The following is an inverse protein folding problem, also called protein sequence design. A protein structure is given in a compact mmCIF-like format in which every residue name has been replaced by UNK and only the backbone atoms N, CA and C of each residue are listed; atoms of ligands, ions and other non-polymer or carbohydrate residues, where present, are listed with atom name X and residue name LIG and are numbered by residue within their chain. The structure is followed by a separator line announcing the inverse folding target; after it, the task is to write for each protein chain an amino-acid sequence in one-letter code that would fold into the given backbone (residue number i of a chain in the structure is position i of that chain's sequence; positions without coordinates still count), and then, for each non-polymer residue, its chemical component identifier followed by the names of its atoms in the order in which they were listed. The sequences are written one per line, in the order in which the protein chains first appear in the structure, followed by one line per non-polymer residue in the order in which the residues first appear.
data_IF_322512971782
#
_entry.id   IF_322512971782
#
_cell.length_a   1.000
_cell.length_b   1.000
_cell.length_c   1.000
_cell.angle_alpha   90.00
_cell.angle_beta   90.00
_cell.angle_gamma   90.00
#
_symmetry.space_group_name_H-M   'P 1'
#
loop_
_entity.id
_entity.type
_entity.pdbx_description
1 polymer ?
#
# COMPACT_ATOMS: atom_id res chain seq x y z
N UNK A 1 -11.49 -12.39 19.25
CA UNK A 1 -12.72 -11.67 19.30
C UNK A 1 -13.65 -11.58 18.50
N UNK A 2 -14.64 -11.57 18.64
CA UNK A 2 -16.15 -12.05 17.90
C UNK A 2 -15.83 -10.61 16.64
N UNK A 3 -15.25 -10.87 15.46
CA UNK A 3 -15.27 -9.90 14.39
C UNK A 3 -16.41 -9.75 13.58
N UNK A 4 -17.20 -10.86 13.83
CA UNK A 4 -18.89 -11.09 13.00
C UNK A 4 -19.73 -10.11 13.64
N UNK A 5 -19.69 -9.47 14.74
CA UNK A 5 -20.46 -8.16 15.12
C UNK A 5 -19.57 -6.95 14.81
N UNK A 6 -18.50 -7.20 14.49
CA UNK A 6 -17.88 -5.78 14.49
C UNK A 6 -18.27 -5.14 13.10
N UNK A 7 -18.26 -5.46 11.97
CA UNK A 7 -18.35 -5.42 10.91
C UNK A 7 -19.88 -5.13 10.60
N UNK A 8 -20.99 -5.69 10.85
CA UNK A 8 -21.80 -4.99 10.41
C UNK A 8 -22.20 -3.83 11.37
N UNK A 9 -22.12 -3.79 12.99
CA UNK A 9 -22.17 -2.77 13.23
C UNK A 9 -21.35 -1.32 12.76
N UNK A 10 -20.13 -1.49 12.24
CA UNK A 10 -19.43 -0.27 11.75
C UNK A 10 -19.68 0.16 10.49
N UNK A 11 -20.08 -1.13 9.73
CA UNK A 11 -20.96 -0.52 8.04
C UNK A 11 -22.50 0.01 8.80
N UNK A 12 -23.27 -0.26 9.95
CA UNK A 12 -24.58 0.50 10.25
C UNK A 12 -24.39 1.83 10.49
N UNK A 13 -23.11 2.33 11.79
CA UNK A 13 -22.89 3.51 12.10
C UNK A 13 -22.44 4.52 10.59
N UNK A 14 -21.41 3.84 9.92
CA UNK A 14 -20.59 4.77 9.06
C UNK A 14 -22.14 5.08 7.95
N UNK A 15 -23.27 4.23 7.51
CA UNK A 15 -23.94 4.62 6.50
C UNK A 15 -25.36 5.48 7.41
N UNK A 16 -25.04 5.65 8.75
CA UNK A 16 -25.94 6.49 9.07
C UNK A 16 -25.50 8.02 9.54
N UNK A 17 -23.87 7.64 9.22
CA UNK A 17 -23.15 9.07 9.37
C UNK A 17 -23.04 9.49 8.44
N UNK A 18 -23.00 8.94 7.28
CA UNK A 18 -23.48 9.67 5.56
C UNK A 18 -24.42 10.25 5.48
N UNK A 19 -25.92 9.16 5.79
CA UNK A 19 -26.89 9.98 5.64
C UNK A 19 -27.11 11.12 6.86
N UNK A 20 -26.56 10.99 7.63
CA UNK A 20 -26.69 12.63 8.62
C UNK A 20 -25.54 13.59 7.90
N UNK A 21 -24.74 13.43 6.77
CA UNK A 21 -24.32 15.06 6.31
C UNK A 21 -25.20 15.46 5.39
N UNK A 22 -25.78 14.71 4.58
CA UNK A 22 -26.15 15.61 3.46
C UNK A 22 -27.76 15.06 3.27
N UNK A 23 -27.70 14.46 3.65
CA UNK A 23 -29.75 13.95 4.33
C UNK A 23 -30.15 12.91 2.77
N UNK A 24 -29.22 12.37 1.76
CA UNK A 24 -29.27 11.66 0.64
C UNK A 24 -29.20 10.53 0.82
N UNK A 25 -30.40 9.62 0.34
CA UNK A 25 -30.45 8.02 0.32
C UNK A 25 -28.60 8.20 -0.87
N UNK A 26 -28.78 8.58 -1.76
CA UNK A 26 -27.92 8.23 -3.25
C UNK A 26 -26.03 8.16 -2.77
N UNK A 27 -25.92 8.79 -1.35
CA UNK A 27 -24.42 8.94 -1.01
C UNK A 27 -24.54 7.89 0.09
N UNK A 28 -25.48 7.42 0.23
CA UNK A 28 -25.66 6.05 1.78
C UNK A 28 -25.60 5.11 0.23
N UNK A 29 -26.38 4.61 -0.73
CA UNK A 29 -25.71 3.99 -1.97
C UNK A 29 -24.78 3.84 -2.01
N UNK A 30 -23.47 5.13 -2.38
CA UNK A 30 -22.12 4.96 -3.11
C UNK A 30 -21.52 4.32 -1.89
N UNK A 31 -21.97 4.75 -0.86
CA UNK A 31 -21.18 4.04 0.48
C UNK A 31 -21.10 2.28 0.55
N UNK A 32 -22.51 1.89 0.12
CA UNK A 32 -22.83 0.65 0.01
C UNK A 32 -21.96 0.07 -1.07
N UNK A 33 -22.11 0.74 -2.30
CA UNK A 33 -21.13 -0.11 -3.14
C UNK A 33 -19.29 0.12 -3.06
N UNK A 34 -19.00 1.06 -2.60
CA UNK A 34 -17.77 1.19 -2.08
C UNK A 34 -17.31 0.36 -1.19
N UNK A 35 -18.42 -0.39 -0.42
CA UNK A 35 -18.25 -1.53 1.20
C UNK A 35 -18.05 -2.75 0.67
N UNK A 36 -18.62 -3.11 -1.22
CA UNK A 36 -18.94 -4.03 -1.79
C UNK A 36 -17.61 -4.19 -2.09
N UNK A 37 -17.17 -3.05 -2.95
CA UNK A 37 -15.71 -3.12 -3.69
C UNK A 37 -14.51 -3.52 -2.15
N UNK A 38 -14.87 -2.89 -1.10
CA UNK A 38 -13.94 -3.20 -0.42
C UNK A 38 -13.98 -4.48 0.00
N UNK A 39 -14.99 -5.63 -0.13
CA UNK A 39 -15.39 -6.60 0.72
C UNK A 39 -14.67 -7.43 -0.56
N UNK A 40 -14.70 -7.28 -1.74
CA UNK A 40 -13.84 -8.02 -2.75
C UNK A 40 -12.35 -7.52 -3.16
N UNK A 41 -12.12 -6.49 -2.24
CA UNK A 41 -10.40 -6.29 -2.07
C UNK A 41 -10.08 -7.10 -0.57
N UNK A 42 -10.97 -7.43 0.15
CA UNK A 42 -10.67 -8.39 1.16
C UNK A 42 -10.84 -9.82 0.71
N UNK A 43 -11.54 -10.22 0.11
CA UNK A 43 -11.60 -11.46 -0.59
C UNK A 43 -10.16 -11.91 -1.22
N UNK A 44 -9.81 -11.08 -1.83
CA UNK A 44 -8.46 -10.96 -2.67
C UNK A 44 -7.34 -10.82 -2.03
N UNK A 45 -7.05 -11.15 -0.50
CA UNK A 45 -6.41 -10.85 0.32
C UNK A 45 -5.23 -9.81 0.15
N UNK A 46 -5.79 -8.86 -0.67
CA UNK A 46 -5.21 -7.35 -0.50
C UNK A 46 -4.87 -6.66 0.77
N UNK A 47 -3.84 -6.01 1.28
CA UNK A 47 -3.70 -5.43 2.35
C UNK A 47 -4.10 -4.25 2.51
N UNK A 48 -5.71 -3.92 3.09
CA UNK A 48 -6.12 -2.71 3.43
C UNK A 48 -5.15 -1.56 3.52
N UNK A 49 -4.79 -1.88 4.85
CA UNK A 49 -3.54 -0.90 5.49
C UNK A 49 -2.53 -0.11 4.71
N UNK A 50 -1.74 -0.38 3.39
CA UNK A 50 -1.14 0.14 2.40
C UNK A 50 -1.73 1.28 1.89
N UNK A 51 -3.29 1.13 1.29
CA UNK A 51 -4.18 1.10 0.27
C UNK A 51 -4.26 2.71 1.30
N UNK A 52 -5.35 2.17 2.20
CA UNK A 52 -5.40 3.29 3.37
C UNK A 52 -4.29 4.35 3.67
N UNK A 53 -3.55 3.98 3.91
CA UNK A 53 -2.17 4.44 3.87
C UNK A 53 -1.49 5.62 2.63
N UNK A 54 -1.24 4.62 1.76
CA UNK A 54 -1.58 6.06 0.82
C UNK A 54 -2.35 6.83 0.23
N UNK A 55 -3.34 6.36 0.36
CA UNK A 55 -4.70 7.23 0.47
C UNK A 55 -4.99 8.74 1.27
N UNK A 56 -4.31 8.42 2.43
CA UNK A 56 -4.19 9.63 3.62
C UNK A 56 -2.92 10.10 3.00
N UNK A 57 -1.88 9.63 3.08
CA UNK A 57 -0.37 10.17 3.26
C UNK A 57 -0.25 10.88 1.99
N UNK A 58 -1.27 10.44 0.32
CA UNK A 58 -0.72 11.19 -1.14
C UNK A 58 -0.90 12.64 -0.64
N UNK A 59 -2.34 13.19 -0.24
CA UNK A 59 -2.34 14.62 -0.43
C UNK A 59 -1.23 15.47 0.36
N UNK A 60 -1.23 14.76 1.44
CA UNK A 60 -0.04 15.36 2.64
C UNK A 60 1.81 15.13 1.45
N UNK A 61 2.09 14.51 0.77
CA UNK A 61 3.03 14.11 -0.02
C UNK A 61 3.19 15.63 -0.93
N UNK A 62 2.24 15.49 -1.63
CA UNK A 62 1.94 16.29 -2.81
C UNK A 62 1.95 17.52 -2.32
N UNK A 63 1.45 17.85 -1.30
CA UNK A 63 1.54 19.27 -0.23
C UNK A 63 3.01 19.79 -0.31
N UNK A 64 3.40 18.39 0.34
CA UNK A 64 4.99 18.78 0.95
C UNK A 64 5.33 18.82 -0.05
N UNK A 65 5.78 18.54 -1.33
CA UNK A 65 6.27 18.58 -2.41
C UNK A 65 6.07 19.62 -3.39
N UNK A 66 5.03 20.24 -3.21
CA UNK A 66 4.54 21.53 -4.23
C UNK A 66 4.76 22.39 -3.12
N UNK A 67 4.60 22.34 -2.05
CA UNK A 67 5.59 23.48 -0.80
C UNK A 67 7.05 23.71 -0.85
N UNK A 68 7.76 22.27 -0.82
CA UNK A 68 9.37 22.52 -0.98
C UNK A 68 9.55 22.72 -2.86
N UNK A 69 8.80 22.67 -3.78
CA UNK A 69 9.36 23.54 -5.20
C UNK A 69 9.01 25.03 -5.13
N UNK A 70 8.01 25.37 -4.42
CA UNK A 70 7.38 26.72 -4.11
C UNK A 70 8.51 27.87 -3.70
N UNK A 71 9.74 26.76 -2.57
CA UNK A 71 10.05 27.55 -1.41
C UNK A 71 10.99 27.40 -2.66
N UNK A 72 11.73 26.66 -3.35
CA UNK A 72 13.05 26.53 -4.32
C UNK A 72 12.92 27.20 -5.21
N UNK A 73 12.16 28.11 -5.29
CA UNK A 73 11.59 28.91 -6.85
C UNK A 73 11.84 28.01 -8.04
N UNK A 74 11.49 26.70 -8.04
CA UNK A 74 11.00 24.95 -8.92
C UNK A 74 12.29 25.20 -9.26
N UNK A 75 13.58 25.47 -8.78
CA UNK A 75 14.50 24.26 -9.26
C UNK A 75 14.92 23.02 -8.40
N UNK A 76 14.72 22.07 -9.40
CA UNK A 76 14.79 20.49 -9.18
C UNK A 76 16.25 20.43 -8.40
N UNK A 77 17.84 21.06 -7.99
CA UNK A 77 18.63 21.00 -7.67
C UNK A 77 18.44 20.88 -5.76
N UNK A 78 17.71 21.90 -5.68
CA UNK A 78 17.82 21.98 -4.13
C UNK A 78 17.48 20.99 -3.34
N UNK A 79 17.02 19.95 -3.72
CA UNK A 79 17.16 18.06 -3.17
C UNK A 79 18.62 18.05 -3.13
N UNK A 80 19.12 18.40 -3.78
CA UNK A 80 21.35 17.91 -3.82
C UNK A 80 21.62 19.12 -2.98
N UNK A 81 21.46 20.00 -3.09
CA UNK A 81 22.45 21.45 -2.91
C UNK A 81 22.11 21.73 -0.82
N UNK A 82 21.02 20.79 -0.74
CA UNK A 82 20.58 20.94 0.78
C UNK A 82 21.09 19.34 1.36
N UNK A 83 22.48 19.51 2.18
CA UNK A 83 22.50 18.25 2.88
C UNK A 83 21.87 17.37 3.58
N UNK A 84 21.04 17.80 4.34
CA UNK A 84 19.70 17.28 4.89
C UNK A 84 18.81 16.26 4.02
N UNK A 85 18.63 17.32 2.80
CA UNK A 85 17.71 15.99 2.10
C UNK A 85 18.37 15.43 1.05
N UNK A 86 19.56 15.64 0.82
CA UNK A 86 20.66 15.32 -0.03
C UNK A 86 20.78 13.49 1.10
N UNK A 87 20.96 14.03 2.15
CA UNK A 87 21.02 12.75 3.12
C UNK A 87 20.16 11.65 2.97
N UNK A 88 19.09 12.17 3.30
CA UNK A 88 17.37 10.76 3.11
C UNK A 88 17.49 10.44 2.05
N UNK A 89 17.57 11.50 0.62
CA UNK A 89 17.43 11.02 -0.18
C UNK A 89 18.11 9.72 -0.63
N UNK A 90 19.85 9.28 -0.46
CA UNK A 90 20.84 8.91 -0.03
C UNK A 90 20.40 7.73 0.67
N UNK A 91 20.26 7.68 1.75
CA UNK A 91 19.53 6.99 2.70
C UNK A 91 18.56 5.78 2.39
N UNK A 92 17.48 6.54 1.65
CA UNK A 92 16.16 6.14 0.90
C UNK A 92 16.31 4.88 -0.51
N UNK A 93 17.22 6.03 -0.91
CA UNK A 93 18.10 4.70 -2.19
C UNK A 93 18.64 3.41 -1.87
N UNK A 94 19.97 3.82 -0.97
CA UNK A 94 20.59 2.82 0.16
C UNK A 94 19.58 1.86 0.31
N UNK A 95 19.14 1.78 0.86
CA UNK A 95 17.60 1.26 1.55
C UNK A 95 16.85 0.28 0.44
N UNK A 96 16.18 0.96 -0.94
CA UNK A 96 15.84 0.15 -1.60
C UNK A 96 16.75 -0.83 -2.89
N UNK A 97 17.66 0.21 -2.89
CA UNK A 97 18.71 -0.83 -3.39
C UNK A 97 19.13 -2.32 -2.45
N UNK A 98 19.49 -2.12 -0.96
CA UNK A 98 19.49 -2.86 -0.39
C UNK A 98 18.64 -4.33 -0.41
N UNK A 99 17.18 -3.61 -0.23
CA UNK A 99 16.23 -4.40 -0.04
C UNK A 99 15.64 -5.38 -1.57
N UNK A 100 16.12 -4.16 -2.62
CA UNK A 100 15.97 -4.68 -4.40
C UNK A 100 17.14 -6.06 -4.35
N UNK A 101 18.60 -6.08 -3.75
CA UNK A 101 19.66 -7.13 -3.77
C UNK A 101 19.53 -8.26 -3.32
N UNK A 102 18.65 -8.18 -1.83
CA UNK A 102 18.05 -9.55 -1.12
C UNK A 102 17.00 -9.84 -1.60
N UNK A 103 16.26 -9.10 -2.20
CA UNK A 103 14.76 -9.81 -2.30
C UNK A 103 14.87 -10.78 -4.20
N UNK A 104 16.13 -10.36 -5.26
CA UNK A 104 16.36 -10.87 -6.00
C UNK A 104 17.57 -11.90 -5.53
N UNK A 105 18.29 -11.75 -4.82
CA UNK A 105 19.18 -13.17 -4.62
C UNK A 105 17.82 -14.00 -3.96
N UNK A 106 17.34 -13.72 -2.59
CA UNK A 106 16.19 -14.64 -2.32
C UNK A 106 15.42 -15.23 -3.36
N UNK A 107 15.21 -14.89 -4.34
CA UNK A 107 14.26 -15.26 -5.83
C UNK A 107 15.19 -16.31 -6.41
N UNK A 108 16.03 -15.67 -6.86
CA UNK A 108 17.23 -16.67 -7.56
C UNK A 108 17.74 -17.71 -6.62
N UNK A 109 17.98 -18.00 -5.39
CA UNK A 109 17.92 -19.37 -4.81
C UNK A 109 16.92 -20.03 -4.63
N UNK A 110 15.60 -19.52 -4.42
CA UNK A 110 14.61 -20.07 -4.60
C UNK A 110 14.09 -21.10 -5.75
N UNK A 111 14.24 -20.52 -6.72
CA UNK A 111 14.41 -20.85 -8.43
C UNK A 111 15.25 -22.42 -8.02
N UNK A 112 16.55 -22.46 -8.06
CA UNK A 112 17.84 -23.24 -7.67
C UNK A 112 17.45 -24.64 -7.00
N UNK A 113 16.37 -24.52 -6.00
CA UNK A 113 15.71 -25.76 -4.94
C UNK A 113 14.36 -26.32 -5.55
N UNK A 114 13.53 -25.55 -6.66
CA UNK A 114 12.52 -26.14 -6.90
C UNK A 114 13.12 -27.42 -8.21
N UNK A 115 14.28 -26.20 -9.22
CA UNK A 115 14.74 -27.49 -10.07
C UNK A 115 15.51 -28.52 -9.65
N UNK A 116 15.84 -28.78 -8.29
CA UNK A 116 16.63 -29.74 -7.67
C UNK A 116 15.50 -30.47 -7.45
N UNK A 117 14.67 -30.35 -7.10
CA UNK A 117 13.15 -30.99 -6.16
C UNK A 117 12.49 -31.69 -7.94
N UNK A 118 12.72 -30.91 -8.73
CA UNK A 118 11.73 -31.26 -10.23
C UNK A 118 13.06 -32.58 -10.50
N UNK A 119 14.42 -32.63 -10.66
CA UNK A 119 15.26 -33.40 -10.55
C UNK A 119 15.32 -34.60 -9.83
N UNK A 120 14.73 -34.35 -8.43
CA UNK A 120 15.15 -35.66 -7.70
C UNK A 120 13.88 -36.61 -7.33
N UNK A 121 12.86 -35.85 -7.73
CA UNK A 121 11.03 -36.31 -7.51
C UNK A 121 10.87 -37.85 -9.00
N UNK A 122 11.75 -37.66 -9.98
CA UNK A 122 11.49 -38.83 -10.80
C UNK A 122 12.17 -40.16 -10.26
N UNK A 123 11.83 -40.43 -9.03
CA UNK A 123 12.07 -41.93 -8.62
C UNK A 123 10.72 -42.50 -8.24
N UNK A 124 9.59 -43.11 -9.19
CA UNK A 124 8.56 -43.93 -8.54
C UNK A 124 9.51 -44.84 -7.92
N UNK A 125 9.12 -45.71 -6.65
CA UNK A 125 9.06 -46.39 -6.33
C UNK A 125 8.10 -47.53 -7.14
N UNK A 126 8.14 -48.82 -7.36
CA UNK A 126 7.38 -49.45 -8.14
C UNK A 126 6.12 -50.20 -6.98
#
# INVERSE_FOLDING_TARGET
MPYRYLYPAALFFIAVGVYSTNNSLFEVGEVLVFGMIGAVFAALDFPAAPILLGYVLGPMVEENFRRALLLSRGDLLVFVKRPISAGFMAACALLILVQLFFALRTALRKRETAARLMSSGWRKPA
#
